data_IF_198879636059
#
_entry.id   IF_198879636059
#
_cell.length_a   1.000
_cell.length_b   1.000
_cell.length_c   1.000
_cell.angle_alpha   90.00
_cell.angle_beta   90.00
_cell.angle_gamma   90.00
#
_symmetry.space_group_name_H-M   'P 1'
#
loop_
_entity.id
_entity.type
_entity.pdbx_description
1 polymer ?
#
# COMPACT_ATOMS: atom_id res chain seq x y z
N UNK A 1 -24.81 -21.13 1.15
CA UNK A 1 -24.21 -19.42 1.01
C UNK A 1 -23.69 -19.53 1.41
N UNK A 2 -22.33 -19.28 0.70
CA UNK A 2 -21.07 -19.07 1.39
C UNK A 2 -20.66 -17.60 1.47
N UNK A 3 -20.40 -16.76 2.50
CA UNK A 3 -20.10 -15.55 1.85
C UNK A 3 -18.92 -15.70 1.66
N UNK A 4 -18.45 -15.17 0.27
CA UNK A 4 -17.27 -15.24 -0.33
C UNK A 4 -16.89 -13.21 0.11
N UNK A 5 -15.81 -13.59 1.18
CA UNK A 5 -15.71 -12.60 1.94
C UNK A 5 -14.59 -11.76 0.58
N UNK A 6 -15.07 -10.93 0.10
CA UNK A 6 -13.67 -10.45 -0.89
C UNK A 6 -13.21 -9.72 -0.22
N UNK A 7 -12.00 -10.19 0.16
CA UNK A 7 -10.82 -9.38 0.19
C UNK A 7 -10.49 -8.26 -0.19
N UNK A 8 -11.24 -7.22 -0.28
CA UNK A 8 -10.90 -6.23 -0.78
C UNK A 8 -9.44 -5.36 -0.35
N UNK A 9 -8.59 -5.73 -0.80
CA UNK A 9 -7.02 -5.84 -0.93
C UNK A 9 -6.39 -4.57 -1.06
N UNK A 10 -7.67 -3.23 -0.54
CA UNK A 10 -7.22 -2.00 -0.21
C UNK A 10 -6.42 -1.59 0.63
N UNK A 11 -4.94 -1.54 0.23
CA UNK A 11 -3.61 -1.03 0.65
C UNK A 11 -3.88 0.21 1.41
N UNK A 12 -4.68 0.43 2.16
CA UNK A 12 -4.59 2.26 2.97
C UNK A 12 -3.62 2.88 3.68
N UNK A 13 -3.67 4.32 3.71
CA UNK A 13 -2.66 4.98 4.38
C UNK A 13 -2.86 4.32 6.31
N UNK A 14 -1.27 4.59 5.98
CA UNK A 14 -1.25 3.84 7.83
C UNK A 14 -1.76 2.49 8.06
N UNK A 15 -2.06 1.61 7.19
CA UNK A 15 -1.88 0.02 7.67
C UNK A 15 -0.90 -0.08 7.86
N UNK A 16 -0.84 -0.92 9.14
CA UNK A 16 0.54 -1.38 9.68
C UNK A 16 0.61 -3.23 9.09
N UNK A 17 1.70 -3.75 8.57
CA UNK A 17 1.97 -4.61 8.09
C UNK A 17 2.74 -5.40 9.07
N UNK A 18 2.29 -6.35 9.64
CA UNK A 18 3.11 -6.64 11.13
C UNK A 18 3.93 -7.73 10.20
N UNK A 19 5.14 -8.12 10.98
CA UNK A 19 6.57 -8.76 10.30
C UNK A 19 6.99 -8.95 8.78
N UNK A 20 6.85 -7.55 8.04
CA UNK A 20 6.68 -7.69 6.90
C UNK A 20 7.80 -7.87 6.17
N UNK A 21 8.81 -7.19 6.62
CA UNK A 21 9.89 -6.00 6.34
C UNK A 21 10.85 -7.71 5.75
N UNK A 22 11.77 -7.41 4.22
CA UNK A 22 12.26 -8.35 3.69
C UNK A 22 13.57 -8.57 4.51
N UNK A 23 13.62 -7.19 5.02
CA UNK A 23 15.52 -7.16 5.46
C UNK A 23 15.48 -7.32 6.73
N UNK A 24 14.62 -7.11 7.93
CA UNK A 24 14.91 -7.23 9.41
C UNK A 24 13.48 -8.27 9.78
N UNK A 25 12.78 -8.64 8.94
CA UNK A 25 10.93 -9.09 9.67
C UNK A 25 10.63 -7.91 10.69
N UNK A 26 10.97 -6.43 10.66
CA UNK A 26 10.10 -5.83 11.12
C UNK A 26 8.92 -5.31 10.35
N UNK A 27 8.10 -4.55 11.48
CA UNK A 27 6.76 -3.98 10.95
C UNK A 27 7.07 -2.74 9.84
N UNK A 28 5.78 -2.90 8.42
CA UNK A 28 6.15 -1.76 8.00
C UNK A 28 4.69 -1.43 7.97
N UNK A 29 5.23 0.01 7.41
CA UNK A 29 3.54 1.08 7.49
C UNK A 29 3.30 1.52 5.98
N UNK A 30 2.11 1.37 5.76
CA UNK A 30 1.84 2.38 4.16
C UNK A 30 1.64 3.90 4.22
N UNK A 31 2.50 4.21 3.56
CA UNK A 31 2.44 5.89 3.73
C UNK A 31 2.24 6.07 2.09
N UNK A 32 1.87 7.31 1.77
CA UNK A 32 1.95 8.49 0.82
C UNK A 32 2.69 9.21 0.60
N UNK A 33 3.54 9.65 -0.55
CA UNK A 33 3.77 10.95 -1.20
C UNK A 33 3.35 11.49 -1.98
N UNK A 34 4.17 12.54 -3.00
CA UNK A 34 3.95 13.13 -4.13
C UNK A 34 3.79 11.97 -5.32
N UNK A 35 4.71 10.95 -5.07
CA UNK A 35 4.41 9.92 -6.94
C UNK A 35 3.57 8.64 -6.29
N UNK A 36 3.03 8.60 -5.06
CA UNK A 36 1.90 7.24 -5.16
C UNK A 36 1.99 6.89 -3.19
N UNK A 37 1.86 5.18 -3.07
CA UNK A 37 2.06 4.93 -1.89
C UNK A 37 3.29 4.26 -2.27
N UNK A 38 3.52 4.28 -0.73
CA UNK A 38 4.96 3.48 -0.33
C UNK A 38 5.35 2.83 0.93
N UNK A 39 5.54 1.74 1.13
CA UNK A 39 5.19 0.79 2.47
C UNK A 39 7.13 0.98 3.36
N UNK A 40 7.29 1.65 4.12
CA UNK A 40 8.24 1.64 4.86
C UNK A 40 8.04 1.10 6.34
N UNK A 41 9.69 -0.14 6.14
CA UNK A 41 9.65 -0.51 7.65
C UNK A 41 9.77 0.19 9.09
N UNK A 42 9.50 0.40 10.13
CA UNK A 42 9.05 1.25 10.90
C UNK A 42 10.74 0.52 11.80
N UNK A 43 11.15 -0.67 11.34
CA UNK A 43 13.02 -0.52 12.09
C UNK A 43 13.93 -0.39 11.37
N UNK A 44 14.35 -0.72 10.30
CA UNK A 44 15.44 -0.41 9.56
C UNK A 44 15.12 0.74 8.14
N UNK A 45 13.89 1.32 7.82
CA UNK A 45 13.89 1.91 7.05
C UNK A 45 13.93 1.57 5.32
N UNK A 46 13.63 0.41 5.13
CA UNK A 46 13.59 -0.54 3.91
C UNK A 46 12.13 0.18 3.61
N UNK A 47 12.15 0.41 2.29
CA UNK A 47 11.05 1.34 1.42
C UNK A 47 11.37 0.09 0.22
N UNK A 48 9.53 -0.55 -0.21
CA UNK A 48 9.57 -1.02 -1.08
C UNK A 48 7.85 -0.35 -1.89
N UNK A 49 7.89 0.04 -2.86
CA UNK A 49 6.54 0.60 -3.75
C UNK A 49 5.97 -0.40 -4.52
N UNK A 50 4.93 -1.22 -3.78
CA UNK A 50 3.75 -1.85 -4.47
C UNK A 50 3.81 -1.28 -6.08
N UNK A 51 3.64 -2.29 -7.10
CA UNK A 51 3.33 -2.30 -8.12
C UNK A 51 1.35 -2.36 -8.32
N UNK A 52 1.23 -1.55 -8.26
CA UNK A 52 -0.56 -1.28 -8.08
C UNK A 52 -1.27 -1.14 -9.69
N UNK A 53 -1.03 -2.65 -9.89
CA UNK A 53 -1.42 -2.87 -11.39
C UNK A 53 -3.32 -3.23 -11.30
N UNK A 54 -3.98 -1.95 -11.57
CA UNK A 54 -5.33 -2.46 -11.01
C UNK A 54 -6.24 -1.22 -11.28
N UNK A 55 -7.12 -1.25 -11.99
CA UNK A 55 -7.96 -0.13 -12.25
C UNK A 55 -8.15 1.00 -11.15
N UNK A 56 -8.15 0.67 -9.91
CA UNK A 56 -8.29 1.58 -8.99
C UNK A 56 -7.40 2.79 -8.45
N UNK A 57 -6.59 2.88 -8.92
CA UNK A 57 -5.35 3.72 -9.33
C UNK A 57 -5.83 4.70 -10.59
N UNK A 58 -6.66 4.09 -11.38
CA UNK A 58 -7.60 5.45 -12.16
C UNK A 58 -8.22 6.21 -11.34
N UNK A 59 -9.05 5.75 -10.57
CA UNK A 59 -10.15 6.34 -9.61
C UNK A 59 -9.08 7.36 -8.68
N UNK A 60 -8.07 7.00 -8.33
CA UNK A 60 -7.24 7.42 -6.94
C UNK A 60 -6.52 8.91 -7.80
N UNK A 61 -6.26 8.47 -8.97
CA UNK A 61 -5.07 9.79 -9.87
C UNK A 61 -6.15 10.29 -10.75
N UNK A 62 -7.45 10.67 -10.62
CA UNK A 62 -8.46 11.44 -11.35
C UNK A 62 -7.87 12.88 -11.25
N UNK A 63 -7.32 13.30 -10.28
CA UNK A 63 -6.85 14.47 -9.73
C UNK A 63 -5.59 14.98 -10.49
N UNK A 64 -4.73 13.85 -10.80
CA UNK A 64 -3.09 14.26 -11.69
C UNK A 64 -3.49 14.26 -13.25
N UNK A 65 -4.48 13.63 -13.26
CA UNK A 65 -4.88 13.55 -15.06
C UNK A 65 -6.04 14.69 -15.53
N UNK A 66 -6.69 15.42 -14.34
CA UNK A 66 -7.64 16.61 -14.50
C UNK A 66 -6.74 18.70 -15.12
N UNK A 67 -5.60 18.19 -15.16
CA UNK A 67 -4.56 19.24 -15.48
C UNK A 67 -4.47 19.45 -17.08
#
# INVERSE_FOLDING_TARGET
MSEVVAAQNVIQEHSVLFKSCARCSGDRQVRRDFDGYYIACLSCGHVTYPEVTTQEVVRLLEWKFAS
#
